data_IF_091713697114
#
_entry.id   IF_091713697114
#
_cell.length_a   1.000
_cell.length_b   1.000
_cell.length_c   1.000
_cell.angle_alpha   90.00
_cell.angle_beta   90.00
_cell.angle_gamma   90.00
#
_symmetry.space_group_name_H-M   'P 1'
#
loop_
_entity.id
_entity.type
_entity.pdbx_description
1 polymer ?
#
# COMPACT_ATOMS: atom_id res chain seq x y z
N UNK A 1 -31.09 1.71 -7.72
CA UNK A 1 -30.18 0.70 -8.37
C UNK A 1 -29.61 -0.48 -7.34
N UNK A 2 -30.43 -1.62 -7.40
CA UNK A 2 -29.76 -2.65 -6.40
C UNK A 2 -28.34 -2.72 -6.06
N UNK A 3 -27.57 -2.82 -5.15
CA UNK A 3 -26.19 -2.76 -4.62
C UNK A 3 -25.40 -4.32 -5.54
N UNK A 4 -24.58 -4.43 -6.33
CA UNK A 4 -24.16 -5.67 -7.28
C UNK A 4 -24.08 -7.14 -5.91
N UNK A 5 -23.48 -6.67 -4.72
CA UNK A 5 -23.61 -7.28 -3.51
C UNK A 5 -24.79 -8.26 -3.09
N UNK A 6 -25.84 -7.12 -3.12
CA UNK A 6 -27.02 -7.66 -3.14
C UNK A 6 -27.84 -8.99 -3.56
N UNK A 7 -27.22 -9.40 -5.17
CA UNK A 7 -27.44 -10.36 -5.76
C UNK A 7 -26.47 -11.58 -6.60
N UNK A 8 -26.21 -12.51 -5.47
CA UNK A 8 -25.13 -13.22 -6.23
C UNK A 8 -25.11 -13.77 -7.52
N UNK A 9 -25.94 -13.73 -7.95
CA UNK A 9 -26.70 -13.73 -9.57
C UNK A 9 -25.93 -12.26 -10.15
N UNK A 10 -26.21 -11.23 -9.95
CA UNK A 10 -25.50 -9.80 -10.56
C UNK A 10 -24.26 -9.86 -10.93
N UNK A 11 -23.61 -10.11 -9.33
CA UNK A 11 -22.67 -10.45 -8.78
C UNK A 11 -20.99 -11.01 -9.91
N UNK A 12 -21.60 -12.05 -10.04
CA UNK A 12 -21.08 -13.56 -10.57
C UNK A 12 -21.51 -12.97 -12.31
N UNK A 13 -22.31 -12.22 -12.47
CA UNK A 13 -22.57 -11.96 -13.69
C UNK A 13 -21.47 -10.74 -14.19
N UNK A 14 -20.91 -9.87 -13.41
CA UNK A 14 -19.94 -8.71 -13.21
C UNK A 14 -18.27 -9.29 -13.49
N UNK A 15 -18.50 -10.30 -12.56
CA UNK A 15 -16.92 -11.09 -12.68
C UNK A 15 -16.51 -11.46 -13.75
N UNK A 16 -17.90 -12.30 -14.06
CA UNK A 16 -17.23 -13.11 -15.66
C UNK A 16 -17.14 -11.63 -16.99
N UNK A 17 -18.19 -10.81 -16.36
CA UNK A 17 -18.40 -9.68 -17.67
C UNK A 17 -16.29 -8.95 -17.52
N UNK A 18 -16.05 -8.95 -16.22
CA UNK A 18 -14.39 -8.22 -15.98
C UNK A 18 -13.23 -9.51 -16.71
N UNK A 19 -13.80 -10.83 -16.07
CA UNK A 19 -12.79 -11.67 -16.97
C UNK A 19 -12.75 -11.63 -18.52
N UNK A 20 -13.76 -11.18 -18.92
CA UNK A 20 -13.75 -11.10 -20.40
C UNK A 20 -12.93 -9.80 -20.65
N UNK A 21 -13.42 -8.83 -19.81
CA UNK A 21 -13.08 -7.70 -20.83
C UNK A 21 -11.73 -7.65 -20.49
N UNK A 22 -10.75 -7.88 -19.70
CA UNK A 22 -9.60 -7.90 -19.04
C UNK A 22 -8.85 -8.91 -20.09
N UNK A 23 -9.54 -9.83 -20.82
CA UNK A 23 -8.93 -11.28 -21.51
C UNK A 23 -8.71 -11.50 -23.04
N UNK A 24 -9.93 -10.53 -23.36
CA UNK A 24 -10.62 -10.44 -24.46
C UNK A 24 -9.70 -10.41 -25.49
N UNK A 25 -9.64 -11.15 -26.94
CA UNK A 25 -11.15 -11.87 -27.47
C UNK A 25 -10.61 -12.96 -26.70
N UNK A 26 -9.69 -13.91 -26.47
CA UNK A 26 -9.57 -15.08 -26.13
C UNK A 26 -9.65 -15.65 -25.31
N UNK A 27 -10.39 -15.65 -24.77
CA UNK A 27 -11.26 -16.32 -23.22
C UNK A 27 -11.97 -17.28 -23.00
N UNK A 28 -11.26 -18.71 -22.53
CA UNK A 28 -12.25 -19.76 -22.42
C UNK A 28 -13.10 -20.13 -21.36
N UNK A 29 -13.98 -20.71 -21.27
CA UNK A 29 -15.04 -20.38 -20.14
C UNK A 29 -14.23 -21.34 -19.18
N UNK A 30 -13.63 -22.67 -19.15
CA UNK A 30 -12.65 -22.93 -18.25
C UNK A 30 -12.01 -22.80 -17.58
N UNK A 31 -11.11 -21.47 -17.93
CA UNK A 31 -10.53 -20.62 -17.23
C UNK A 31 -11.18 -18.98 -16.82
N UNK A 32 -12.45 -18.71 -17.07
CA UNK A 32 -13.13 -18.05 -15.94
C UNK A 32 -13.59 -19.08 -15.16
N UNK A 33 -13.89 -19.90 -15.32
CA UNK A 33 -14.70 -21.05 -14.37
C UNK A 33 -13.82 -21.49 -13.43
N UNK A 34 -12.29 -22.04 -13.64
CA UNK A 34 -11.03 -21.74 -12.70
C UNK A 34 -10.98 -20.21 -11.78
N UNK A 35 -10.97 -19.27 -12.20
CA UNK A 35 -10.75 -18.06 -11.37
C UNK A 35 -12.01 -17.80 -10.66
N UNK A 36 -13.09 -17.88 -11.31
CA UNK A 36 -14.55 -17.91 -10.40
C UNK A 36 -14.82 -18.80 -9.20
N UNK A 37 -13.92 -20.10 -9.22
CA UNK A 37 -14.16 -21.02 -8.18
C UNK A 37 -15.72 -21.63 -8.59
N UNK A 38 -16.34 -21.23 -10.07
CA UNK A 38 -17.35 -22.49 -10.25
C UNK A 38 -17.07 -23.02 -11.42
N UNK A 39 -18.56 -23.90 -12.21
CA UNK A 39 -18.48 -24.49 -12.84
C UNK A 39 -18.61 -23.89 -14.10
N UNK A 40 -18.01 -24.95 -15.11
CA UNK A 40 -18.31 -24.39 -16.96
C UNK A 40 -19.55 -24.17 -17.30
N UNK A 41 -20.34 -25.06 -16.53
CA UNK A 41 -21.41 -24.94 -16.89
C UNK A 41 -22.00 -23.97 -16.46
N UNK A 42 -22.01 -23.23 -15.32
CA UNK A 42 -22.56 -22.13 -15.06
C UNK A 42 -22.26 -20.69 -15.98
N UNK A 43 -20.65 -20.99 -15.92
CA UNK A 43 -20.16 -19.86 -16.63
C UNK A 43 -21.09 -19.80 -18.39
N UNK A 44 -21.53 -21.04 -18.29
CA UNK A 44 -22.18 -21.01 -19.88
C UNK A 44 -23.27 -20.07 -19.98
N UNK A 45 -24.36 -20.67 -18.80
CA UNK A 45 -25.59 -20.43 -18.63
C UNK A 45 -25.26 -18.49 -18.24
N UNK A 46 -24.42 -18.03 -17.72
CA UNK A 46 -24.15 -17.01 -17.36
C UNK A 46 -23.81 -15.90 -19.03
N UNK A 47 -23.05 -16.31 -19.71
CA UNK A 47 -22.78 -15.84 -21.26
C UNK A 47 -23.55 -16.19 -21.38
N UNK A 48 -24.80 -16.63 -21.69
CA UNK A 48 -26.19 -16.49 -22.50
C UNK A 48 -26.79 -15.51 -21.92
N UNK A 49 -26.93 -15.93 -21.01
CA UNK A 49 -27.50 -14.30 -20.07
C UNK A 49 -27.05 -12.88 -20.70
N UNK A 50 -25.87 -12.71 -20.36
CA UNK A 50 -25.05 -11.61 -20.76
C UNK A 50 -25.27 -11.43 -22.17
N UNK A 51 -25.07 -12.64 -23.27
CA UNK A 51 -25.19 -12.08 -24.49
C UNK A 51 -26.65 -11.82 -24.50
N UNK A 52 -27.78 -12.43 -24.20
CA UNK A 52 -29.00 -11.79 -24.22
C UNK A 52 -29.27 -10.28 -24.17
N UNK A 53 -28.41 -9.65 -23.20
CA UNK A 53 -28.69 -8.75 -22.17
C UNK A 53 -27.69 -7.54 -23.23
N UNK A 54 -26.79 -7.77 -23.85
CA UNK A 54 -26.15 -7.12 -24.99
C UNK A 54 -25.16 -6.65 -24.68
N UNK A 55 -24.64 -7.40 -23.62
CA UNK A 55 -23.06 -6.98 -22.43
C UNK A 55 -22.12 -7.59 -23.51
N UNK A 56 -22.41 -8.40 -24.11
CA UNK A 56 -21.28 -9.63 -24.74
C UNK A 56 -21.47 -10.33 -25.84
N UNK A 57 -20.61 -9.82 -27.08
CA UNK A 57 -21.04 -10.78 -28.39
C UNK A 57 -20.29 -11.79 -28.20
N UNK A 58 -20.45 -13.09 -29.57
CA UNK A 58 -20.11 -13.91 -29.26
C UNK A 58 -20.19 -14.23 -31.06
N UNK A 59 -18.94 -14.80 -31.09
CA UNK A 59 -18.23 -15.15 -32.62
C UNK A 59 -18.32 -16.66 -32.59
N UNK A 60 -19.27 -17.16 -31.58
CA UNK A 60 -19.31 -18.86 -31.72
C UNK A 60 -18.23 -19.17 -30.08
N UNK A 61 -18.45 -20.56 -29.79
CA UNK A 61 -18.06 -20.82 -28.38
C UNK A 61 -16.98 -20.41 -28.04
N UNK A 62 -15.97 -20.16 -28.65
CA UNK A 62 -14.36 -20.12 -28.36
C UNK A 62 -14.25 -18.17 -27.93
N UNK A 63 -14.77 -17.26 -28.28
CA UNK A 63 -14.54 -15.74 -28.40
C UNK A 63 -15.14 -14.90 -28.23
N UNK A 64 -15.35 -14.34 -27.03
CA UNK A 64 -16.11 -13.88 -26.40
C UNK A 64 -15.67 -12.67 -26.40
N UNK A 65 -16.34 -10.92 -26.65
CA UNK A 65 -15.88 -9.87 -26.55
C UNK A 65 -17.00 -8.68 -25.78
N UNK A 66 -16.29 -7.82 -24.94
CA UNK A 66 -17.64 -7.07 -24.05
C UNK A 66 -17.84 -6.44 -25.35
N UNK A 67 -19.18 -5.83 -25.07
CA UNK A 67 -19.89 -4.75 -25.92
C UNK A 67 -19.97 -3.22 -25.27
N UNK A 68 -19.62 -2.18 -26.07
CA UNK A 68 -19.92 -0.78 -25.46
C UNK A 68 -21.32 -0.54 -23.84
N UNK A 69 -22.16 -1.52 -24.45
CA UNK A 69 -23.12 -1.59 -23.35
C UNK A 69 -22.62 -2.12 -22.04
N UNK A 70 -21.93 -3.53 -22.41
CA UNK A 70 -20.76 -4.21 -21.28
C UNK A 70 -19.81 -3.20 -20.04
N UNK A 71 -19.11 -2.42 -20.83
CA UNK A 71 -18.07 -1.77 -20.85
C UNK A 71 -19.27 -0.76 -19.60
N UNK A 72 -19.66 0.70 -20.07
CA UNK A 72 -20.95 0.97 -19.23
C UNK A 72 -21.21 0.21 -18.06
N UNK A 73 -22.12 -0.33 -18.36
CA UNK A 73 -22.12 -1.51 -17.15
C UNK A 73 -21.03 -2.09 -16.20
N UNK A 74 -20.06 -2.49 -16.29
CA UNK A 74 -19.14 -2.41 -15.94
C UNK A 74 -18.57 -1.15 -14.90
N UNK A 75 -18.49 -0.24 -15.61
CA UNK A 75 -17.80 1.06 -15.10
C UNK A 75 -19.18 1.24 -14.11
N UNK A 76 -20.31 1.36 -14.33
CA UNK A 76 -21.71 1.91 -13.64
C UNK A 76 -21.54 0.92 -11.91
N UNK A 77 -21.07 -0.17 -12.39
CA UNK A 77 -20.92 -0.94 -10.96
C UNK A 77 -19.86 -0.95 -10.11
N UNK A 78 -18.95 -0.70 -11.03
CA UNK A 78 -17.25 -0.50 -10.21
C UNK A 78 -17.52 0.68 -9.66
N UNK A 79 -17.89 1.69 -10.21
CA UNK A 79 -18.41 3.29 -9.20
C UNK A 79 -19.32 2.70 -8.23
N UNK A 80 -20.28 1.77 -8.22
CA UNK A 80 -21.29 1.58 -7.29
C UNK A 80 -20.91 1.17 -6.11
N UNK A 81 -19.46 0.12 -6.63
CA UNK A 81 -18.85 -0.79 -5.42
C UNK A 81 -17.67 0.11 -4.36
N UNK A 82 -17.41 1.26 -5.39
CA UNK A 82 -16.50 1.94 -4.97
C UNK A 82 -16.89 3.13 -3.56
N UNK A 83 -18.16 3.99 -4.09
CA UNK A 83 -19.10 4.37 -3.16
C UNK A 83 -19.28 3.57 -2.17
N UNK A 84 -19.70 2.60 -2.19
CA UNK A 84 -19.79 0.98 -1.34
C UNK A 84 -18.87 0.90 -0.39
N UNK A 85 -17.95 0.95 -0.51
CA UNK A 85 -16.57 0.49 -0.06
C UNK A 85 -16.38 1.48 0.93
N UNK A 86 -16.49 2.90 0.04
CA UNK A 86 -16.02 4.09 1.20
C UNK A 86 -17.36 4.65 1.98
N UNK A 87 -18.53 4.38 1.83
CA UNK A 87 -19.51 4.06 2.67
C UNK A 87 -19.35 3.32 4.22
N UNK A 88 -18.80 1.97 4.04
CA UNK A 88 -18.56 1.00 5.02
C UNK A 88 -17.39 1.78 6.00
N UNK A 89 -16.04 2.33 5.27
CA UNK A 89 -14.60 3.13 5.25
C UNK A 89 -15.50 3.92 6.19
N UNK A 90 -16.11 5.21 5.69
CA UNK A 90 -15.88 6.21 6.16
C UNK A 90 -17.59 6.20 7.22
N UNK A 91 -18.28 5.74 7.25
CA UNK A 91 -19.55 5.93 7.87
C UNK A 91 -19.61 4.45 9.01
N UNK A 92 -19.16 3.17 8.85
CA UNK A 92 -19.34 2.27 9.45
C UNK A 92 -18.17 1.90 10.80
N UNK A 93 -16.72 1.85 10.18
CA UNK A 93 -15.66 1.96 10.28
C UNK A 93 -15.02 2.71 11.02
N UNK A 94 -15.30 3.93 10.49
CA UNK A 94 -15.08 5.18 11.24
C UNK A 94 -16.01 5.25 12.40
N UNK A 95 -16.67 5.20 12.75
CA UNK A 95 -17.66 5.43 13.72
C UNK A 95 -17.57 4.27 15.31
N UNK A 96 -16.68 3.31 14.73
CA UNK A 96 -16.62 2.51 15.59
C UNK A 96 -15.28 2.46 16.25
N UNK A 97 -14.38 2.91 15.43
CA UNK A 97 -12.68 3.34 15.63
C UNK A 97 -12.62 4.18 16.30
N UNK A 98 -11.57 4.22 17.52
CA UNK A 98 -10.98 5.27 18.42
C UNK A 98 -9.53 5.30 17.61
N UNK A 99 -9.05 6.34 17.16
CA UNK A 99 -7.45 6.23 16.10
C UNK A 99 -6.81 7.06 17.22
N UNK A 100 -5.64 6.69 17.83
CA UNK A 100 -4.91 7.18 18.46
C UNK A 100 -3.97 8.32 17.26
N UNK A 101 -3.91 9.54 18.19
CA UNK A 101 -2.79 10.46 17.13
C UNK A 101 -2.03 11.46 18.33
N UNK A 102 -1.13 12.16 17.99
CA UNK A 102 -0.45 13.24 18.87
C UNK A 102 -1.27 14.40 18.26
N UNK A 103 -1.79 15.03 19.52
CA UNK A 103 -1.93 16.32 19.34
C UNK A 103 -0.91 17.48 19.38
N UNK A 104 -0.91 18.01 18.11
CA UNK A 104 0.11 19.38 17.64
C UNK A 104 0.05 20.67 18.17
N UNK A 105 -1.14 20.55 18.98
CA UNK A 105 -1.57 21.40 19.84
C UNK A 105 -2.60 21.44 20.83
N UNK A 106 -2.41 22.26 21.97
CA UNK A 106 -3.88 22.07 22.74
C UNK A 106 -4.68 21.64 21.92
N UNK A 107 -5.87 20.76 22.47
CA UNK A 107 -6.68 20.34 21.08
C UNK A 107 -8.06 20.33 22.69
N UNK A 108 -9.20 20.79 22.70
CA UNK A 108 -10.50 20.38 23.41
C UNK A 108 -11.11 19.10 23.00
N UNK A 109 -12.26 18.42 23.89
CA UNK A 109 -12.83 17.69 23.65
C UNK A 109 -14.01 17.66 22.64
N UNK A 110 -14.49 17.06 21.59
CA UNK A 110 -15.56 17.12 20.68
C UNK A 110 -15.28 18.37 19.69
N UNK A 111 -14.05 18.62 19.55
CA UNK A 111 -13.42 19.87 18.34
C UNK A 111 -12.75 18.88 16.92
N UNK A 112 -13.73 19.59 15.95
CA UNK A 112 -12.87 18.82 14.81
C UNK A 112 -11.71 19.16 14.26
N UNK A 113 -10.56 18.30 14.14
CA UNK A 113 -9.30 18.16 13.51
C UNK A 113 -9.14 17.93 12.29
N UNK A 114 -8.01 18.20 11.60
CA UNK A 114 -7.41 17.75 10.44
C UNK A 114 -6.28 16.23 11.18
N UNK A 115 -6.16 15.49 10.04
CA UNK A 115 -5.20 14.54 10.82
C UNK A 115 -3.91 14.48 9.47
N UNK A 116 -2.75 14.19 9.93
CA UNK A 116 -1.63 14.33 9.08
C UNK A 116 -0.86 13.14 9.66
N UNK A 117 0.32 12.77 8.55
CA UNK A 117 1.31 11.78 9.50
C UNK A 117 2.56 12.76 9.35
N UNK A 118 3.21 12.61 10.44
CA UNK A 118 4.49 13.32 10.58
C UNK A 118 5.43 12.24 11.26
N UNK A 119 6.70 11.88 10.72
CA UNK A 119 7.33 10.83 10.87
C UNK A 119 7.56 9.94 10.98
N UNK A 120 6.47 9.25 10.91
CA UNK A 120 5.57 8.14 10.85
C UNK A 120 4.72 7.86 11.89
N UNK A 121 3.89 8.80 12.37
CA UNK A 121 3.23 9.12 13.70
C UNK A 121 1.88 9.60 13.09
N UNK A 122 1.01 9.65 13.35
CA UNK A 122 -0.52 10.26 13.39
C UNK A 122 -0.52 11.24 14.14
N UNK A 123 -0.53 12.88 13.49
CA UNK A 123 -1.04 13.92 14.37
C UNK A 123 -2.21 14.51 14.04
N UNK A 124 -2.66 15.38 14.93
CA UNK A 124 -3.63 15.88 15.32
C UNK A 124 -3.61 17.47 15.31
N UNK A 125 -4.44 18.40 14.19
CA UNK A 125 -4.12 19.49 14.36
C UNK A 125 -5.61 20.12 14.08
N UNK A 126 -5.90 21.38 14.49
CA UNK A 126 -7.00 22.28 13.99
C UNK A 126 -6.22 23.31 12.99
N UNK A 127 -5.35 23.83 12.87
CA UNK A 127 -4.75 24.38 12.03
C UNK A 127 -4.07 23.75 10.23
N UNK A 128 -3.56 22.69 10.84
CA UNK A 128 -2.87 21.89 9.18
C UNK A 128 -3.79 21.18 8.35
N UNK A 129 -4.22 21.92 7.68
CA UNK A 129 -5.87 21.55 6.58
C UNK A 129 -4.81 20.37 6.44
N UNK A 130 -5.61 19.21 6.19
CA UNK A 130 -5.53 17.93 4.90
C UNK A 130 -6.77 17.47 4.60
N UNK A 131 -6.87 16.26 3.68
CA UNK A 131 -7.92 15.69 3.01
C UNK A 131 -8.14 14.87 4.38
N UNK A 132 -8.36 14.49 5.79
CA UNK A 132 -8.21 13.84 6.21
C UNK A 132 -8.86 14.04 7.66
N UNK A 133 -10.37 14.57 8.21
CA UNK A 133 -10.70 14.98 9.34
C UNK A 133 -11.05 13.82 10.40
N UNK A 134 -11.03 14.46 11.68
CA UNK A 134 -11.96 13.65 12.58
C UNK A 134 -12.02 14.69 13.93
N UNK A 135 -12.73 13.82 14.86
CA UNK A 135 -13.17 14.82 16.02
C UNK A 135 -12.77 13.80 17.17
N UNK A 136 -12.04 14.88 18.39
CA UNK A 136 -11.73 14.76 19.16
C UNK A 136 -12.21 14.51 20.67
N UNK A 137 -12.10 12.61 21.19
CA UNK A 137 -12.65 12.54 22.57
C UNK A 137 -12.27 13.22 23.80
N UNK A 138 -11.20 14.01 23.72
CA UNK A 138 -10.92 14.35 25.33
C UNK A 138 -10.39 15.43 25.22
N UNK A 139 -10.23 16.74 25.64
CA UNK A 139 -9.42 17.71 26.12
C UNK A 139 -7.56 16.87 26.10
N UNK A 140 -6.50 17.37 25.60
CA UNK A 140 -5.29 17.30 25.90
C UNK A 140 -4.72 18.24 25.49
N UNK A 141 -3.34 18.43 26.08
CA UNK A 141 -1.85 18.95 25.92
C UNK A 141 -1.00 18.78 24.75
N UNK A 142 -0.67 19.84 23.88
CA UNK A 142 0.14 19.74 22.99
C UNK A 142 1.51 18.63 23.44
N UNK A 143 1.61 17.31 22.18
CA UNK A 143 2.55 16.62 22.62
C UNK A 143 2.25 15.18 23.34
N UNK A 144 0.59 14.75 23.52
CA UNK A 144 0.22 14.06 24.18
C UNK A 144 -0.84 13.30 22.96
N UNK A 145 -1.07 11.76 23.45
CA UNK A 145 -2.21 11.38 22.59
C UNK A 145 -3.50 11.49 22.75
N UNK A 146 -4.40 11.59 21.38
CA UNK A 146 -5.72 11.81 21.39
C UNK A 146 -6.42 11.02 20.71
N UNK A 147 -7.68 10.86 21.17
CA UNK A 147 -8.35 9.80 20.66
C UNK A 147 -9.15 10.42 19.98
N UNK A 148 -9.04 10.12 18.28
CA UNK A 148 -10.11 10.92 17.47
C UNK A 148 -11.10 9.48 17.05
N UNK A 149 -12.27 10.35 16.84
CA UNK A 149 -13.28 9.83 16.26
C UNK A 149 -13.83 10.18 14.81
N UNK A 150 -14.90 9.62 14.11
CA UNK A 150 -15.74 9.97 12.74
C UNK A 150 -14.57 10.74 12.02
N UNK A 151 -13.40 9.55 11.89
CA UNK A 151 -12.65 9.75 10.58
C UNK A 151 -13.31 9.59 9.41
N UNK A 152 -12.96 11.00 8.31
CA UNK A 152 -13.60 11.19 7.62
C UNK A 152 -12.64 11.62 6.44
N UNK A 153 -11.93 11.03 5.23
CA UNK A 153 -11.58 11.27 3.87
C UNK A 153 -10.05 10.36 4.21
N UNK A 154 -9.01 10.74 3.11
CA UNK A 154 -7.79 9.90 3.29
C UNK A 154 -6.85 10.62 4.14
N UNK A 155 -6.05 9.98 4.72
CA UNK A 155 -4.92 10.71 5.25
C UNK A 155 -3.41 10.41 4.37
N UNK A 156 -3.14 11.24 3.41
CA UNK A 156 -1.91 11.53 2.38
C UNK A 156 -0.39 10.90 3.38
N UNK A 157 -0.16 9.66 2.50
CA UNK A 157 1.15 9.38 2.99
C UNK A 157 2.24 10.16 2.16
N UNK A 158 3.46 10.85 2.61
CA UNK A 158 4.06 11.00 2.03
C UNK A 158 4.86 10.08 1.18
N UNK A 159 5.54 10.33 -0.23
CA UNK A 159 5.97 9.13 -0.72
C UNK A 159 7.52 8.74 -0.26
N UNK A 160 7.74 7.06 0.26
CA UNK A 160 8.76 6.92 0.58
C UNK A 160 10.23 6.82 -0.05
N UNK A 161 11.08 7.12 -0.15
CA UNK A 161 12.67 6.68 -0.54
C UNK A 161 13.29 6.09 0.17
N UNK A 162 13.38 4.89 -0.31
CA UNK A 162 14.11 3.73 0.15
C UNK A 162 15.43 3.31 -0.72
N UNK A 163 16.72 4.21 0.45
CA UNK A 163 18.30 3.97 -0.40
C UNK A 163 19.20 2.69 0.14
N UNK A 164 19.23 2.13 -0.55
CA UNK A 164 20.26 0.80 0.01
C UNK A 164 21.93 1.16 -0.41
N UNK A 165 22.42 0.96 0.39
CA UNK A 165 24.07 1.04 0.12
C UNK A 165 24.66 -0.57 0.50
N UNK A 166 25.13 -0.85 -0.29
CA UNK A 166 25.44 -2.23 -0.47
C UNK A 166 27.05 -2.37 -0.01
N UNK A 167 27.51 -3.02 1.03
CA UNK A 167 28.59 -3.35 0.91
C UNK A 167 29.14 -4.79 1.47
N UNK A 168 30.80 -4.58 1.10
CA UNK A 168 31.03 -6.19 0.77
C UNK A 168 31.39 -6.89 2.03
N UNK A 169 31.42 -7.91 1.84
CA UNK A 169 31.65 -9.37 2.93
C UNK A 169 33.50 -9.15 3.63
N UNK A 170 33.26 -9.24 4.87
CA UNK A 170 34.78 -9.20 5.29
C UNK A 170 35.87 -9.54 4.36
N UNK A 171 35.78 -11.33 3.99
CA UNK A 171 36.86 -11.92 3.40
C UNK A 171 36.91 -11.11 2.01
N UNK A 172 36.27 -10.09 1.70
CA UNK A 172 36.37 -8.97 0.05
C UNK A 172 37.02 -8.26 1.19
N UNK A 173 37.23 -7.49 2.21
CA UNK A 173 37.53 -5.78 2.65
C UNK A 173 36.35 -5.78 3.76
N UNK A 174 35.32 -6.10 3.66
CA UNK A 174 34.33 -5.86 4.63
C UNK A 174 34.32 -4.55 4.75
N UNK A 175 33.78 -3.48 5.70
CA UNK A 175 33.91 -2.17 6.13
C UNK A 175 34.68 -1.35 5.68
N UNK A 176 36.20 -2.16 5.59
CA UNK A 176 37.62 -1.09 5.25
C UNK A 176 37.38 -0.43 3.87
N UNK A 177 36.77 -1.71 2.87
CA UNK A 177 36.61 -1.54 1.56
C UNK A 177 35.39 -0.62 1.05
N UNK A 178 35.05 0.15 2.01
CA UNK A 178 34.02 0.84 1.65
C UNK A 178 34.05 2.49 1.08
N UNK A 179 33.43 2.93 0.12
CA UNK A 179 33.59 4.55 0.24
C UNK A 179 32.85 4.97 0.79
N UNK A 180 33.81 5.41 2.22
CA UNK A 180 33.32 6.54 3.31
C UNK A 180 32.95 8.04 2.46
N UNK A 181 33.67 8.76 1.60
CA UNK A 181 32.74 9.55 1.34
C UNK A 181 31.40 9.83 0.59
N UNK A 182 30.89 8.78 -0.33
CA UNK A 182 29.87 8.24 -0.82
C UNK A 182 29.05 7.92 0.58
N UNK A 183 29.08 7.17 0.79
CA UNK A 183 28.49 6.44 2.32
C UNK A 183 27.96 7.93 3.07
N UNK A 184 29.37 8.69 3.47
CA UNK A 184 28.49 9.85 4.17
C UNK A 184 27.77 11.29 3.30
N UNK A 185 27.25 10.97 1.97
CA UNK A 185 26.69 11.75 1.29
C UNK A 185 25.12 11.07 1.54
N UNK A 186 25.12 9.79 1.33
CA UNK A 186 23.74 9.05 0.75
C UNK A 186 23.05 9.01 2.57
N UNK A 187 23.84 9.25 3.54
CA UNK A 187 23.15 9.25 4.78
C UNK A 187 22.72 10.26 5.38
N UNK A 188 23.39 11.57 4.79
CA UNK A 188 22.84 12.59 5.38
C UNK A 188 21.34 13.41 5.27
N UNK A 189 20.55 12.73 4.95
CA UNK A 189 19.30 13.03 5.09
C UNK A 189 18.39 12.61 6.21
N UNK A 190 17.35 12.84 7.08
CA UNK A 190 17.50 12.59 8.19
C UNK A 190 16.06 11.21 7.55
N UNK A 191 16.57 10.10 8.12
CA UNK A 191 16.46 8.79 7.45
C UNK A 191 16.49 7.96 8.05
N UNK A 192 15.99 7.00 8.59
CA UNK A 192 15.37 5.74 9.43
C UNK A 192 16.70 4.58 8.72
N UNK A 193 17.73 5.11 9.38
CA UNK A 193 18.98 3.90 8.86
C UNK A 193 18.84 2.45 9.63
N UNK A 194 19.24 1.65 8.86
CA UNK A 194 18.93 0.23 9.11
C UNK A 194 20.17 -0.21 8.32
N UNK A 195 20.62 -1.28 9.39
CA UNK A 195 22.36 -2.16 8.89
C UNK A 195 22.18 -3.30 8.80
N UNK A 196 22.20 -4.28 7.67
CA UNK A 196 22.20 -5.12 7.70
C UNK A 196 23.67 -6.19 7.89
N UNK A 197 23.82 -6.67 8.58
CA UNK A 197 25.25 -7.25 8.53
C UNK A 197 26.34 -6.69 9.46
N UNK A 198 27.35 -7.10 9.41
CA UNK A 198 28.23 -6.66 11.00
C UNK A 198 29.45 -5.90 10.15
N UNK A 199 29.30 -6.47 8.60
CA UNK A 199 30.06 -5.08 7.79
C UNK A 199 29.55 -3.80 7.90
N UNK A 200 27.86 -3.63 7.24
CA UNK A 200 27.55 -1.83 7.70
C UNK A 200 27.45 -1.86 8.82
N UNK A 201 27.27 -2.47 10.10
CA UNK A 201 26.94 -1.94 11.34
C UNK A 201 28.21 -1.14 11.75
N UNK A 202 29.48 -1.32 11.30
CA UNK A 202 30.81 -1.00 11.58
C UNK A 202 30.98 0.08 10.17
N UNK A 203 30.81 0.09 9.36
CA UNK A 203 30.91 1.00 8.47
C UNK A 203 29.96 2.22 8.82
N UNK A 204 28.45 1.94 9.58
CA UNK A 204 28.05 3.18 9.81
C UNK A 204 28.69 3.94 11.16
N UNK A 205 29.30 3.31 12.14
CA UNK A 205 29.95 3.41 13.51
C UNK A 205 31.40 4.50 12.52
N UNK A 206 32.22 3.60 11.65
CA UNK A 206 33.12 4.60 10.98
C UNK A 206 32.95 6.20 10.56
N UNK A 207 31.44 6.45 10.47
CA UNK A 207 31.51 7.74 10.17
C UNK A 207 30.37 8.54 10.86
N UNK A 208 30.38 7.57 12.30
CA UNK A 208 29.72 8.35 13.87
C UNK A 208 28.27 8.36 13.84
N UNK A 209 27.75 7.05 12.53
CA UNK A 209 26.00 7.19 12.53
C UNK A 209 25.95 5.69 13.39
N UNK A 210 24.58 5.81 14.29
CA UNK A 210 24.10 4.49 14.62
C UNK A 210 23.17 4.38 14.24
N UNK A 211 22.99 2.85 13.59
CA UNK A 211 21.51 2.43 13.01
C UNK A 211 20.97 2.38 14.03
N UNK A 212 19.42 2.57 13.72
CA UNK A 212 18.24 2.65 14.46
C UNK A 212 17.89 1.08 14.31
N UNK A 213 18.13 0.30 13.07
CA UNK A 213 17.75 -1.19 13.28
C UNK A 213 18.74 -2.26 13.11
N UNK A 214 19.02 -2.95 13.51
CA UNK A 214 19.73 -4.12 13.06
C UNK A 214 19.07 -5.26 12.86
N UNK A 215 18.26 -6.05 13.78
CA UNK A 215 17.76 -6.46 13.75
C UNK A 215 16.11 -6.84 13.70
N UNK A 216 15.53 -7.33 13.06
CA UNK A 216 13.94 -7.47 12.19
C UNK A 216 14.32 -6.50 10.94
N UNK A 217 15.49 -5.79 10.63
CA UNK A 217 15.72 -4.92 9.47
C UNK A 217 14.70 -4.57 8.14
N UNK A 218 14.35 -6.31 7.73
CA UNK A 218 13.63 -6.15 6.59
C UNK A 218 12.37 -5.70 6.80
N UNK A 219 11.59 -6.38 7.47
CA UNK A 219 10.52 -5.88 8.34
C UNK A 219 10.21 -4.12 8.68
N UNK A 220 11.19 -3.88 9.77
CA UNK A 220 10.99 -2.52 9.53
C UNK A 220 10.93 -1.53 8.72
N UNK A 221 12.28 -1.92 7.66
CA UNK A 221 11.99 -1.00 6.41
C UNK A 221 10.85 -1.13 5.43
N UNK A 222 9.98 -1.92 6.13
CA UNK A 222 8.99 -2.14 5.37
C UNK A 222 7.83 -1.50 6.28
N UNK A 223 7.56 -1.50 7.60
CA UNK A 223 6.93 -0.79 8.26
C UNK A 223 7.28 0.71 8.32
N UNK A 224 8.44 1.27 8.10
CA UNK A 224 8.70 2.52 8.16
C UNK A 224 8.30 2.87 7.08
N UNK A 225 8.32 2.29 5.33
CA UNK A 225 7.75 3.21 4.13
C UNK A 225 6.25 2.76 4.20
N UNK A 226 6.01 1.78 4.88
CA UNK A 226 4.40 1.69 5.16
C UNK A 226 3.41 3.07 5.95
N UNK A 227 4.54 3.60 7.20
CA UNK A 227 4.34 4.55 7.68
C UNK A 227 4.76 5.99 6.84
N UNK A 228 5.34 5.94 5.84
CA UNK A 228 5.41 7.55 5.66
C UNK A 228 7.41 7.47 5.81
N UNK A 229 7.71 6.95 6.22
CA UNK A 229 9.20 7.38 6.84
C UNK A 229 9.82 6.63 5.65
N UNK A 230 11.04 7.81 5.34
CA UNK A 230 12.33 7.52 4.31
C UNK A 230 13.36 6.63 5.22
N UNK A 231 14.35 5.98 4.20
CA UNK A 231 14.65 4.51 5.11
C UNK A 231 16.24 4.72 4.10
N UNK A 232 17.53 4.61 5.20
CA UNK A 232 18.90 4.33 4.57
C UNK A 232 18.99 2.65 5.00
N UNK A 233 19.09 2.02 4.45
CA UNK A 233 19.21 0.44 4.32
C UNK A 233 20.97 0.34 4.21
N UNK A 234 22.15 -0.34 4.70
CA UNK A 234 23.30 -0.31 4.62
C UNK A 234 23.18 -1.91 4.98
N UNK A 235 23.57 -2.78 3.78
CA UNK A 235 23.37 -4.18 3.70
C UNK A 235 24.64 -5.03 2.94
N UNK A 236 24.91 -6.07 3.49
CA UNK A 236 26.10 -6.94 3.16
C UNK A 236 25.43 -7.78 1.70
N UNK A 237 26.37 -7.66 0.75
CA UNK A 237 25.92 -8.63 -0.68
C UNK A 237 25.09 -9.05 -0.28
N UNK A 238 25.62 -10.40 0.45
CA UNK A 238 24.29 -12.07 0.88
C UNK A 238 23.70 -11.80 1.01
N UNK A 239 23.13 -10.58 2.07
CA UNK A 239 21.65 -10.53 2.60
C UNK A 239 21.07 -9.81 1.57
N UNK A 240 21.70 -8.87 1.01
CA UNK A 240 20.87 -8.17 0.14
C UNK A 240 19.58 -8.86 -0.99
N UNK A 241 19.78 -9.24 -1.45
CA UNK A 241 18.75 -10.40 -1.97
C UNK A 241 17.10 -10.80 -1.46
N UNK A 242 17.39 -11.27 0.08
CA UNK A 242 16.38 -10.95 1.23
C UNK A 242 15.71 -9.69 1.45
N UNK A 243 16.31 -9.11 1.56
CA UNK A 243 15.42 -7.65 1.69
C UNK A 243 15.16 -6.83 0.52
N UNK A 244 15.53 -7.04 -0.88
CA UNK A 244 14.55 -6.92 -2.18
C UNK A 244 13.66 -7.46 -2.83
N UNK A 245 13.57 -8.58 -2.00
CA UNK A 245 12.51 -9.82 -2.83
C UNK A 245 11.53 -9.40 -2.05
N UNK A 246 11.72 -8.73 -0.55
CA UNK A 246 10.86 -8.16 0.87
C UNK A 246 9.88 -7.13 0.13
N UNK A 247 10.36 -5.94 -0.28
CA UNK A 247 10.56 -4.77 -0.90
C UNK A 247 9.70 -5.11 -2.27
N UNK A 248 9.94 -5.99 -3.07
CA UNK A 248 9.48 -6.16 -4.33
C UNK A 248 7.82 -6.77 -4.19
N UNK A 249 7.72 -7.94 -2.89
CA UNK A 249 6.86 -8.14 -2.86
C UNK A 249 5.20 -7.19 -2.23
N UNK A 250 6.23 -6.47 -1.84
CA UNK A 250 5.55 -5.41 -0.97
C UNK A 250 5.12 -4.10 -1.99
N UNK A 251 5.44 -4.06 -3.21
CA UNK A 251 5.26 -3.07 -4.13
C UNK A 251 5.92 -1.85 -3.94
N UNK A 252 7.03 -1.99 -2.92
CA UNK A 252 7.95 -0.70 -2.60
C UNK A 252 9.11 -0.42 -3.82
N UNK A 253 9.01 0.80 -3.63
CA UNK A 253 10.40 1.52 -4.97
C UNK A 253 11.45 1.38 -3.96
N UNK A 254 13.00 1.13 -4.78
CA UNK A 254 14.52 1.62 -3.92
C UNK A 254 15.35 1.92 -5.02
N UNK A 255 16.51 2.63 -4.51
CA UNK A 255 17.72 3.07 -5.05
C UNK A 255 18.57 2.31 -4.42
N UNK A 256 19.23 1.44 -5.44
CA UNK A 256 20.42 0.88 -4.94
C UNK A 256 21.90 1.22 -5.38
N UNK A 257 22.50 1.62 -4.13
CA UNK A 257 24.37 1.76 -4.70
C UNK A 257 25.22 0.79 -4.03
N UNK A 258 26.53 0.70 -5.17
CA UNK A 258 27.98 -0.15 -4.45
C UNK A 258 28.01 0.41 -3.91
N UNK A 259 28.74 0.72 -2.69
CA UNK A 259 29.83 1.60 -2.16
C UNK A 259 30.98 0.64 -1.58
N UNK A 260 31.59 -0.44 -2.50
CA UNK A 260 32.93 -0.73 -3.12
C UNK A 260 33.80 0.16 -3.68
N UNK A 261 34.81 0.26 -2.97
CA UNK A 261 35.81 1.38 -3.60
C UNK A 261 36.50 0.32 -4.61
#
# INVERSE_FOLDING_TARGET
MTLLLQSKRDATKFQILVEIASHQPNVRQSEIAHTLGITPQAVSEYLKELANQGFVYSDGRVRYKTTAKGVEWITENAFALRRYARFILDEVVSQVAVWTAIADEPLQAHTQVFLYMRDGLLYASMEHETGATGETISDVQKGKDVGVTNLKGIIDLPDVKIVIGKVPRVHRGGSAAVDYPVLKKLVKEKHFVVAIGVEALIALKNIGIDADVMFGAREAVVEAAWHGVPSFVLSVDDELHLLLKRLEAEGLEYELHDLKM
#
